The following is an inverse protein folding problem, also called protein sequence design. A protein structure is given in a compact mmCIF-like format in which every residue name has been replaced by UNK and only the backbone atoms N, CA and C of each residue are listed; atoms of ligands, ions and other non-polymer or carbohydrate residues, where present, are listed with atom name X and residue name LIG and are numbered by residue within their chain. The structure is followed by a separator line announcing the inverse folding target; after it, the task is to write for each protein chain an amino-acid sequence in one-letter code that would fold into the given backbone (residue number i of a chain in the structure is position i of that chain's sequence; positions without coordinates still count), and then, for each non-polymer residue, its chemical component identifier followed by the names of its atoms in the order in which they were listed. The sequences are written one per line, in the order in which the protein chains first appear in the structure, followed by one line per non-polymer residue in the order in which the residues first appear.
data_IF_036439022980
#
_entry.id   IF_036439022980
#
_cell.length_a   1.000
_cell.length_b   1.000
_cell.length_c   1.000
_cell.angle_alpha   90.00
_cell.angle_beta   90.00
_cell.angle_gamma   90.00
#
_symmetry.space_group_name_H-M   'P 1'
#
loop_
_entity.id
_entity.type
_entity.pdbx_description
1 polymer ?
#
# COMPACT_ATOMS: atom_id res chain seq x y z
N UNK A 1 -22.62 -25.16 -11.27
CA UNK A 1 -22.64 -24.83 -9.60
C UNK A 1 -21.59 -23.94 -9.07
N UNK A 2 -21.74 -22.93 -8.56
CA UNK A 2 -21.44 -22.02 -8.05
C UNK A 2 -21.87 -21.92 -6.21
N UNK A 3 -20.66 -22.78 -5.57
CA UNK A 3 -21.06 -22.64 -4.16
C UNK A 3 -21.09 -21.44 -3.73
N UNK A 4 -21.81 -20.86 -2.80
CA UNK A 4 -22.06 -19.62 -2.23
C UNK A 4 -21.44 -19.77 -1.16
N UNK A 5 -19.61 -19.30 -1.01
CA UNK A 5 -19.16 -19.55 0.17
C UNK A 5 -18.81 -18.38 0.94
N UNK A 6 -19.96 -17.78 1.15
CA UNK A 6 -20.39 -16.48 1.80
C UNK A 6 -20.22 -16.93 3.27
N UNK A 7 -19.36 -16.05 3.98
CA UNK A 7 -19.10 -15.81 5.66
C UNK A 7 -18.14 -17.21 6.06
N UNK A 8 -17.39 -18.20 5.51
CA UNK A 8 -16.76 -19.46 6.29
C UNK A 8 -15.42 -19.01 6.88
N UNK A 9 -15.27 -19.59 7.81
CA UNK A 9 -13.77 -18.76 8.48
C UNK A 9 -12.81 -18.85 7.77
N UNK A 10 -12.70 -20.34 6.84
CA UNK A 10 -11.41 -20.24 6.33
C UNK A 10 -11.80 -19.83 4.49
N UNK A 11 -12.37 -18.88 4.12
CA UNK A 11 -13.23 -18.21 3.28
C UNK A 11 -12.56 -16.67 3.63
N UNK A 12 -12.78 -16.29 4.68
CA UNK A 12 -11.95 -15.01 5.72
C UNK A 12 -10.36 -15.09 5.36
N UNK A 13 -10.07 -16.16 5.70
CA UNK A 13 -8.67 -16.53 6.18
C UNK A 13 -8.09 -16.21 4.87
N UNK A 14 -8.23 -16.78 4.02
CA UNK A 14 -8.10 -17.11 2.27
C UNK A 14 -7.69 -15.78 1.70
N UNK A 15 -8.60 -14.82 1.92
CA UNK A 15 -9.24 -13.55 1.46
C UNK A 15 -7.57 -12.88 2.25
N UNK A 16 -8.10 -12.80 3.60
CA UNK A 16 -7.00 -11.96 4.37
C UNK A 16 -5.51 -12.77 4.24
N UNK A 17 -5.07 -13.54 3.44
CA UNK A 17 -3.74 -13.90 3.35
C UNK A 17 -3.22 -13.50 1.86
N UNK A 18 -4.55 -13.65 0.81
CA UNK A 18 -4.61 -12.73 -0.11
C UNK A 18 -4.03 -11.18 -0.61
N UNK A 19 -4.92 -10.77 0.73
CA UNK A 19 -4.59 -9.21 0.72
C UNK A 19 -3.31 -8.67 0.95
N UNK A 20 -2.47 -9.35 2.49
CA UNK A 20 -0.98 -9.34 2.15
C UNK A 20 -0.53 -9.51 1.22
N UNK A 21 -0.27 -10.90 0.74
CA UNK A 21 0.57 -11.48 -0.13
C UNK A 21 0.43 -10.85 -1.76
N UNK A 22 -0.94 -10.49 -1.75
CA UNK A 22 -0.83 -9.35 -3.37
C UNK A 22 -0.39 -8.13 -2.84
N UNK A 23 -0.35 -7.42 -1.98
CA UNK A 23 0.16 -6.36 -1.34
C UNK A 23 1.48 -6.69 -1.52
N UNK A 24 2.08 -7.35 -0.91
CA UNK A 24 3.55 -8.04 -1.36
C UNK A 24 4.25 -8.08 -1.95
N UNK A 25 3.08 -8.50 -3.20
CA UNK A 25 3.60 -8.56 -4.66
C UNK A 25 3.67 -7.87 -5.61
N UNK A 26 2.65 -6.91 -5.50
CA UNK A 26 2.84 -5.60 -5.84
C UNK A 26 3.72 -4.78 -5.63
N UNK A 27 3.82 -4.68 -4.17
CA UNK A 27 5.18 -3.81 -3.79
C UNK A 27 7.15 -4.75 -4.13
N UNK A 28 6.59 -5.28 -4.08
CA UNK A 28 7.96 -6.43 -4.71
C UNK A 28 7.93 -5.92 -6.43
N UNK A 29 7.08 -5.65 -6.99
CA UNK A 29 6.95 -5.73 -8.25
C UNK A 29 7.09 -3.99 -8.98
N UNK A 30 7.13 -3.21 -8.08
CA UNK A 30 7.17 -2.01 -8.40
C UNK A 30 8.41 -1.52 -8.77
N UNK A 31 8.61 -0.39 -9.22
CA UNK A 31 9.98 0.41 -10.32
C UNK A 31 10.78 0.89 -8.90
N UNK A 32 10.11 1.21 -7.77
CA UNK A 32 11.28 1.77 -6.80
C UNK A 32 11.57 0.77 -6.07
N UNK A 33 10.90 -0.58 -6.22
CA UNK A 33 11.01 -1.13 -5.24
C UNK A 33 12.86 -1.94 -4.81
N UNK A 34 13.19 -2.24 -6.77
CA UNK A 34 14.72 -2.56 -6.92
C UNK A 34 15.63 -1.94 -5.88
N UNK A 35 15.05 -0.13 -6.17
CA UNK A 35 16.07 1.20 -5.50
C UNK A 35 16.02 0.80 -3.99
N UNK A 36 14.74 0.75 -3.16
CA UNK A 36 14.53 0.44 -1.54
C UNK A 36 14.86 -0.64 -1.19
N UNK A 37 15.07 -2.07 -1.64
CA UNK A 37 16.11 -3.05 -1.35
C UNK A 37 17.62 -2.44 -1.51
N UNK A 38 17.65 -2.02 -1.82
CA UNK A 38 19.46 -0.85 -2.06
C UNK A 38 19.38 0.18 -0.98
N UNK A 39 18.46 0.61 -0.49
CA UNK A 39 18.73 1.43 0.79
C UNK A 39 19.76 1.72 1.58
N UNK A 40 20.09 0.66 2.40
CA UNK A 40 21.10 0.45 3.51
C UNK A 40 22.39 0.00 2.24
N UNK A 41 22.47 0.42 0.92
CA UNK A 41 23.86 0.19 -0.04
C UNK A 41 24.66 1.91 -0.62
N UNK A 42 25.02 2.31 0.52
CA UNK A 42 25.04 3.98 0.51
C UNK A 42 25.85 3.86 -0.77
N UNK A 43 27.24 3.22 -1.32
CA UNK A 43 27.97 3.47 -2.15
C UNK A 43 27.42 2.88 -3.73
N UNK A 44 26.56 2.09 -3.59
CA UNK A 44 25.73 1.45 -4.88
C UNK A 44 25.07 2.83 -5.37
N UNK A 45 23.98 3.18 -3.98
CA UNK A 45 23.32 4.39 -4.31
C UNK A 45 23.89 5.38 -4.88
N UNK A 46 24.64 6.47 -4.36
CA UNK A 46 25.50 6.92 -4.48
C UNK A 46 25.69 7.12 -6.11
N UNK A 47 26.49 5.87 -6.05
CA UNK A 47 27.12 5.66 -7.77
C UNK A 47 26.09 6.07 -8.70
N UNK A 48 24.83 5.40 -8.66
CA UNK A 48 23.87 5.24 -9.44
C UNK A 48 23.61 6.45 -9.81
N UNK A 49 23.19 7.57 -9.15
CA UNK A 49 22.63 8.62 -8.96
C UNK A 49 23.49 9.61 -9.87
N UNK A 50 25.37 9.77 -9.54
CA UNK A 50 26.35 10.07 -9.81
C UNK A 50 26.70 9.89 -11.63
N UNK A 51 26.78 8.47 -11.57
CA UNK A 51 27.38 8.35 -13.03
C UNK A 51 26.16 7.97 -13.85
N UNK A 52 25.00 8.28 -13.11
CA UNK A 52 23.23 8.64 -14.55
C UNK A 52 23.66 10.25 -14.61
N UNK A 53 24.09 10.84 -13.85
CA UNK A 53 24.23 12.70 -14.22
C UNK A 53 25.15 12.58 -15.24
N UNK A 54 26.68 11.48 -14.77
CA UNK A 54 27.93 11.92 -16.16
C UNK A 54 27.08 11.26 -17.99
N UNK A 55 26.17 9.91 -17.60
CA UNK A 55 25.51 9.75 -18.82
C UNK A 55 24.95 10.61 -19.51
N UNK A 56 24.37 11.15 -19.06
CA UNK A 56 23.23 12.22 -19.73
C UNK A 56 23.87 13.37 -20.22
N UNK A 57 25.02 13.83 -19.49
CA UNK A 57 26.35 14.72 -20.27
C UNK A 57 26.86 14.20 -21.43
N UNK A 58 27.05 13.22 -21.12
CA UNK A 58 27.25 12.27 -22.65
C UNK A 58 26.23 11.73 -23.74
N UNK A 59 24.99 12.42 -23.33
CA UNK A 59 23.59 12.28 -24.72
C UNK A 59 23.63 10.50 -24.35
N UNK A 60 23.55 9.50 -23.53
CA UNK A 60 23.22 8.27 -23.39
C UNK A 60 22.40 7.64 -22.57
N UNK A 61 21.19 7.45 -23.66
CA UNK A 61 19.68 7.41 -23.35
C UNK A 61 19.28 6.34 -21.77
N UNK A 62 19.82 5.36 -21.95
CA UNK A 62 19.79 4.03 -20.79
C UNK A 62 20.53 5.07 -19.31
N UNK A 63 19.57 4.82 -18.19
CA UNK A 63 20.06 5.04 -17.03
C UNK A 63 20.63 3.97 -16.36
N UNK A 64 21.08 4.41 -15.62
CA UNK A 64 21.82 3.01 -14.29
C UNK A 64 21.12 2.75 -13.73
N UNK A 65 20.68 1.46 -13.28
CA UNK A 65 19.73 0.20 -12.55
C UNK A 65 20.92 0.09 -11.52
N UNK A 66 20.30 -0.24 -10.21
CA UNK A 66 20.69 -0.46 -9.12
C UNK A 66 21.97 -2.04 -9.25
N UNK A 67 22.77 -1.62 -8.76
CA UNK A 67 23.98 -2.77 -9.28
C UNK A 67 24.57 -3.06 -8.12
N UNK A 68 25.67 -4.00 -8.13
CA UNK A 68 26.59 -4.49 -7.09
C UNK A 68 27.57 -5.06 -7.60
N UNK A 69 29.11 -4.63 -7.47
CA UNK A 69 30.10 -5.21 -7.74
C UNK A 69 30.84 -6.38 -7.39
N UNK A 70 29.63 -6.68 -6.23
CA UNK A 70 30.28 -8.50 -5.52
C UNK A 70 29.54 -9.48 -6.41
N UNK A 71 29.96 -10.79 -6.11
CA UNK A 71 29.40 -11.92 -6.48
C UNK A 71 29.04 -12.07 -4.99
N UNK A 72 27.29 -11.83 -4.99
CA UNK A 72 27.39 -12.99 -3.53
C UNK A 72 26.08 -11.72 -2.89
N UNK A 73 26.36 -10.31 -3.21
CA UNK A 73 25.26 -9.55 -2.76
C UNK A 73 24.09 -9.63 -3.58
N UNK A 74 23.23 -10.98 -3.21
CA UNK A 74 21.84 -10.87 -4.26
C UNK A 74 21.14 -10.26 -2.90
N UNK A 75 20.11 -9.18 -4.03
CA UNK A 75 19.14 -8.49 -3.21
C UNK A 75 17.97 -9.34 -4.02
N UNK A 76 17.29 -10.43 -3.12
CA UNK A 76 16.32 -10.91 -4.12
C UNK A 76 15.16 -10.38 -4.02
N UNK A 77 14.33 -10.88 -4.81
CA UNK A 77 12.80 -10.16 -5.03
C UNK A 77 12.00 -10.37 -3.98
N UNK A 78 12.35 -9.10 -3.09
CA UNK A 78 11.05 -9.33 -1.76
C UNK A 78 10.80 -8.01 -1.89
N UNK A 79 9.16 -7.66 -1.01
CA UNK A 79 8.53 -6.31 -0.49
C UNK A 79 9.41 -5.86 0.07
N UNK A 80 9.44 -4.32 0.35
CA UNK A 80 10.10 -3.35 0.96
C UNK A 80 9.00 -2.21 1.48
N UNK A 81 9.31 -0.91 1.30
CA UNK A 81 8.22 -0.25 1.94
C UNK A 81 6.96 -0.41 2.74
N UNK A 82 5.67 -0.64 1.52
CA UNK A 82 4.26 -0.69 1.63
C UNK A 82 4.33 -2.16 2.37
N UNK A 83 4.74 -3.03 2.34
CA UNK A 83 4.57 -4.59 2.87
C UNK A 83 5.55 -4.39 4.30
N UNK A 84 6.49 -3.60 4.93
CA UNK A 84 6.81 -3.25 6.19
C UNK A 84 5.98 -2.28 7.12
N UNK A 85 5.28 -1.00 6.05
CA UNK A 85 4.27 -0.34 6.85
C UNK A 85 2.82 -0.88 7.07
N UNK A 86 2.62 -1.84 6.43
CA UNK A 86 1.14 -2.82 6.54
C UNK A 86 1.63 -4.06 8.15
N UNK A 87 2.57 -4.23 7.64
CA UNK A 87 3.23 -4.95 8.99
C UNK A 87 3.07 -4.10 10.37
N UNK A 88 4.08 -2.93 10.42
CA UNK A 88 4.07 -2.18 11.46
C UNK A 88 2.33 -2.55 12.11
N UNK A 89 1.22 -1.26 11.14
CA UNK A 89 0.18 -1.03 11.51
C UNK A 89 -0.55 -2.41 12.37
N UNK A 90 -0.34 -3.98 11.28
CA UNK A 90 -0.78 -4.83 11.98
C UNK A 90 -0.17 -5.46 13.47
N UNK A 91 1.19 -5.20 14.06
CA UNK A 91 1.65 -5.53 14.92
C UNK A 91 1.25 -4.11 16.36
N UNK A 92 1.01 -2.94 15.52
CA UNK A 92 0.32 -1.81 16.23
C UNK A 92 -0.72 -2.41 17.05
N UNK A 93 -1.88 -2.47 16.01
CA UNK A 93 -3.39 -2.91 16.03
C UNK A 93 -3.45 -4.24 17.32
N UNK A 94 -2.46 -5.33 17.44
CA UNK A 94 -2.05 -6.45 17.71
C UNK A 94 -2.07 -5.96 19.82
N UNK A 95 -1.02 -4.93 19.53
CA UNK A 95 -0.40 -4.92 20.88
C UNK A 95 -1.33 -3.43 21.38
N UNK A 96 -1.94 -2.82 21.07
CA UNK A 96 -2.95 -1.79 21.52
C UNK A 96 -4.27 -1.50 21.35
N UNK A 97 -4.97 -2.59 22.17
CA UNK A 97 -6.05 -3.30 22.29
C UNK A 97 -7.66 -2.00 22.16
N UNK A 98 -6.79 -0.64 22.37
CA UNK A 98 -8.20 0.31 22.00
C UNK A 98 -8.36 1.07 21.24
N UNK A 99 -7.15 0.85 20.31
CA UNK A 99 -7.29 1.75 18.99
C UNK A 99 -7.35 3.33 18.91
N UNK A 100 -7.52 4.05 20.21
CA UNK A 100 -7.42 5.17 20.05
C UNK A 100 -6.37 5.96 19.38
N UNK A 101 -6.59 7.11 19.12
CA UNK A 101 -5.21 8.46 18.80
C UNK A 101 -3.83 8.29 19.70
N UNK A 102 -4.08 8.28 20.68
CA UNK A 102 -3.20 7.98 21.75
C UNK A 102 -2.41 6.59 21.81
N UNK A 103 -3.32 5.41 21.28
CA UNK A 103 -2.72 4.39 22.18
C UNK A 103 -1.73 3.72 20.32
N UNK A 104 -2.23 4.08 19.60
CA UNK A 104 -2.13 3.52 18.04
C UNK A 104 -0.82 4.69 17.50
N UNK A 105 -0.78 5.80 18.01
CA UNK A 105 0.60 6.79 18.27
C UNK A 105 1.74 6.54 18.95
N UNK A 106 1.36 5.87 20.09
CA UNK A 106 2.59 5.66 20.90
C UNK A 106 2.62 3.89 20.40
N UNK A 107 1.72 2.96 20.20
CA UNK A 107 2.69 1.70 19.52
C UNK A 107 3.31 1.83 18.13
N UNK A 108 3.37 2.94 17.31
CA UNK A 108 3.54 3.62 16.11
C UNK A 108 4.98 3.93 16.43
N UNK A 109 5.46 4.63 17.55
CA UNK A 109 6.37 5.22 18.00
C UNK A 109 7.27 4.13 18.96
N UNK A 110 7.10 3.27 19.16
CA UNK A 110 7.82 1.97 19.39
C UNK A 110 8.35 1.22 18.10
N UNK A 111 8.03 1.37 17.12
CA UNK A 111 8.51 0.60 15.76
C UNK A 111 9.33 2.03 14.62
N UNK A 112 9.13 3.15 14.94
CA UNK A 112 9.57 4.21 14.62
C UNK A 112 10.88 4.83 14.97
N UNK A 113 12.29 3.93 15.01
CA UNK A 113 13.57 4.09 15.76
C UNK A 113 14.24 4.59 14.88
N UNK A 114 15.71 5.47 15.29
CA UNK A 114 16.17 6.36 14.30
C UNK A 114 16.76 5.72 13.42
N UNK A 115 16.93 4.62 13.20
CA UNK A 115 17.84 2.88 12.32
C UNK A 115 16.01 3.05 11.54
N UNK A 116 15.26 3.07 10.74
CA UNK A 116 14.83 3.18 10.34
C UNK A 116 14.12 3.79 8.99
N UNK A 117 14.37 3.29 8.06
CA UNK A 117 14.11 4.27 6.33
C UNK A 117 12.51 4.30 6.20
N UNK A 118 12.09 5.25 6.00
CA UNK A 118 11.02 5.92 5.73
C UNK A 118 10.36 7.01 4.44
N UNK A 119 8.83 6.99 4.04
CA UNK A 119 8.84 8.44 3.19
C UNK A 119 8.89 9.58 3.81
N UNK A 120 8.59 10.48 2.99
CA UNK A 120 8.55 11.90 3.49
C UNK A 120 7.37 12.04 4.69
N UNK A 121 6.48 11.77 4.51
CA UNK A 121 5.42 12.03 5.53
C UNK A 121 5.76 11.60 6.78
N UNK A 122 6.06 10.14 6.71
CA UNK A 122 6.43 9.44 8.00
C UNK A 122 7.86 9.75 8.96
N UNK A 123 8.63 10.17 8.11
CA UNK A 123 10.07 11.14 8.11
C UNK A 123 9.44 12.23 8.87
N UNK A 124 9.03 13.00 8.50
CA UNK A 124 8.11 14.40 8.92
C UNK A 124 7.89 14.15 10.34
N UNK A 125 6.88 13.06 10.45
CA UNK A 125 6.25 12.30 11.63
C UNK A 125 7.36 12.38 12.58
N UNK A 126 7.73 11.82 12.27
CA UNK A 126 9.03 11.08 13.64
C UNK A 126 9.78 11.98 13.92
N UNK A 127 10.11 13.33 13.12
CA UNK A 127 10.91 14.59 13.22
C UNK A 127 10.16 15.39 13.84
N UNK A 128 8.73 15.63 13.80
CA UNK A 128 7.49 16.39 14.63
C UNK A 128 7.21 15.79 16.19
N UNK A 129 7.08 13.95 15.79
CA UNK A 129 6.84 13.73 17.22
C UNK A 129 8.76 13.59 18.58
N UNK A 130 9.16 13.73 17.79
CA UNK A 130 10.66 14.20 18.43
C UNK A 130 10.74 15.84 19.33
N UNK A 131 9.77 16.78 18.40
CA UNK A 131 10.08 18.05 19.03
C UNK A 131 8.44 17.91 19.80
N UNK A 132 7.66 16.68 20.09
CA UNK A 132 6.75 16.92 20.95
C UNK A 132 5.00 17.33 20.40
N UNK A 133 4.96 16.93 19.25
CA UNK A 133 4.03 17.26 18.34
C UNK A 133 2.79 15.85 18.49
N UNK A 134 2.22 15.66 18.32
CA UNK A 134 0.76 14.64 18.13
C UNK A 134 -0.09 15.11 17.31
N UNK A 135 -0.20 13.41 16.84
CA UNK A 135 -1.40 13.66 15.94
C UNK A 135 -2.45 14.69 15.87
N UNK A 136 -3.13 14.53 15.50
CA UNK A 136 -3.36 14.72 13.84
C UNK A 136 -1.90 15.79 13.40
N UNK A 137 -1.70 16.78 14.28
CA UNK A 137 -0.15 17.51 14.29
C UNK A 137 0.90 17.21 13.44
N UNK A 138 0.82 15.64 13.83
CA UNK A 138 2.12 15.25 13.69
C UNK A 138 2.13 14.69 11.96
N UNK A 139 1.20 14.34 11.65
CA UNK A 139 0.49 14.03 10.23
C UNK A 139 -0.30 15.17 9.41
N UNK A 140 -0.38 16.36 9.54
CA UNK A 140 -0.61 17.61 8.83
C UNK A 140 0.19 18.35 8.61
N UNK A 141 1.67 18.40 9.87
CA UNK A 141 2.57 19.92 9.73
C UNK A 141 3.89 19.20 8.73
N UNK A 142 3.20 18.75 7.82
CA UNK A 142 4.38 18.03 6.42
C UNK A 142 4.49 18.51 5.07
N UNK A 143 5.29 18.10 4.20
CA UNK A 143 5.53 19.05 3.11
C UNK A 143 4.34 18.07 1.86
N UNK A 144 4.03 16.63 2.28
CA UNK A 144 3.47 15.48 1.39
C UNK A 144 2.38 15.10 2.43
N UNK A 145 1.66 15.62 3.31
CA UNK A 145 0.48 14.88 4.15
C UNK A 145 -0.49 14.48 3.37
N UNK A 146 -0.85 14.86 2.38
CA UNK A 146 -1.62 14.04 0.79
C UNK A 146 -1.43 12.51 0.15
N UNK A 147 0.24 12.26 0.49
CA UNK A 147 1.04 10.69 0.03
C UNK A 147 -0.20 9.84 0.11
N UNK A 148 0.01 8.72 -0.25
CA UNK A 148 -0.24 7.23 -0.57
C UNK A 148 0.10 6.80 0.54
N UNK A 149 1.79 6.93 1.56
CA UNK A 149 2.27 6.13 1.91
C UNK A 149 1.85 5.35 3.41
N UNK A 150 0.33 6.27 3.68
CA UNK A 150 -0.48 5.64 4.87
C UNK A 150 -1.52 4.36 4.54
N UNK A 151 -1.49 4.35 2.72
CA UNK A 151 -2.83 3.47 2.38
C UNK A 151 -2.65 1.85 2.80
N UNK A 152 -0.78 1.47 2.59
CA UNK A 152 -0.80 0.08 2.83
C UNK A 152 -0.96 -0.25 4.12
N UNK A 153 -1.13 0.67 5.34
CA UNK A 153 -1.24 -0.03 7.06
C UNK A 153 -2.66 0.09 6.34
N UNK A 154 -3.65 0.52 5.89
CA UNK A 154 -5.07 0.36 5.88
C UNK A 154 -5.52 -0.94 5.38
N UNK A 155 -4.80 -1.88 5.22
CA UNK A 155 -4.97 -3.41 4.41
C UNK A 155 -5.14 -4.10 5.59
N UNK A 156 -4.07 -3.57 6.79
CA UNK A 156 -3.93 -4.72 8.15
C UNK A 156 -5.10 -3.89 9.16
N UNK A 157 -5.76 -2.70 8.89
CA UNK A 157 -6.94 -2.49 9.67
C UNK A 157 -7.89 -2.93 9.34
N UNK A 158 -7.92 -2.86 8.01
CA UNK A 158 -9.21 -3.32 7.05
C UNK A 158 -9.61 -5.07 7.43
N UNK A 159 -8.22 -5.84 7.58
CA UNK A 159 -7.97 -7.10 7.74
C UNK A 159 -8.71 -7.08 9.04
N UNK A 160 -7.91 -6.44 10.33
CA UNK A 160 -8.66 -6.29 11.86
C UNK A 160 -10.20 -6.68 12.04
N UNK A 161 -10.79 -5.64 11.17
CA UNK A 161 -12.30 -4.83 11.75
C UNK A 161 -12.79 -6.03 9.92
N UNK A 162 -12.58 -7.03 10.26
CA UNK A 162 -12.92 -7.65 8.40
C UNK A 162 -14.75 -7.94 8.63
N UNK A 163 -15.76 -7.40 7.89
CA UNK A 163 -16.86 -7.34 7.79
C UNK A 163 -17.38 -6.37 8.98
N UNK A 164 -16.50 -5.13 9.00
CA UNK A 164 -16.95 -3.95 9.89
C UNK A 164 -16.43 -2.76 9.17
N UNK A 165 -16.54 -2.55 7.80
CA UNK A 165 -15.97 -1.38 6.97
C UNK A 165 -16.16 0.23 8.21
N UNK A 166 -17.33 0.46 9.16
CA UNK A 166 -17.57 1.62 9.39
C UNK A 166 -16.10 1.53 10.56
N UNK A 167 -15.93 0.88 11.48
CA UNK A 167 -14.62 1.13 12.42
C UNK A 167 -13.17 0.53 11.52
N UNK A 168 -13.60 -0.41 10.48
CA UNK A 168 -12.25 -0.18 9.92
C UNK A 168 -11.85 1.89 9.24
N UNK A 169 -13.00 2.15 8.76
CA UNK A 169 -12.71 3.45 8.62
C UNK A 169 -12.03 4.85 9.35
N UNK A 170 -13.06 4.35 10.79
CA UNK A 170 -12.72 5.03 12.11
C UNK A 170 -10.96 4.79 12.26
N UNK A 171 -10.66 4.03 12.63
CA UNK A 171 -9.43 3.44 13.11
C UNK A 171 -8.47 3.36 12.06
N UNK A 172 -8.33 3.20 10.61
CA UNK A 172 -7.59 4.03 9.47
C UNK A 172 -7.16 5.47 9.55
N UNK A 173 -8.44 5.71 10.08
CA UNK A 173 -8.40 7.62 9.96
C UNK A 173 -7.35 8.08 11.15
N UNK A 174 -7.83 7.10 12.25
CA UNK A 174 -6.84 7.82 13.28
C UNK A 174 -5.71 7.52 13.08
N UNK A 175 -5.23 6.66 12.59
CA UNK A 175 -3.69 5.79 12.40
C UNK A 175 -3.12 6.85 11.00
N UNK A 176 -4.02 6.76 9.96
CA UNK A 176 -3.45 7.18 9.11
C UNK A 176 -3.12 9.22 9.49
N UNK A 177 -3.55 10.05 10.45
CA UNK A 177 -3.54 11.70 11.26
C UNK A 177 -2.14 11.27 11.70
N UNK A 178 -1.38 10.21 12.25
CA UNK A 178 -0.07 10.17 12.76
C UNK A 178 0.94 10.59 11.37
N UNK A 179 0.91 10.42 9.87
CA UNK A 179 1.81 10.98 9.27
C UNK A 179 0.91 11.86 8.07
N UNK A 180 -0.66 11.69 8.36
CA UNK A 180 -0.91 12.42 6.95
C UNK A 180 -2.03 13.03 7.30
N UNK A 181 -2.75 13.88 6.44
CA UNK A 181 -3.88 14.69 6.25
C UNK A 181 -4.62 14.79 4.75
N UNK A 182 -6.03 15.33 5.08
CA UNK A 182 -6.29 14.99 3.96
C UNK A 182 -6.61 13.99 3.05
N UNK A 183 -6.11 13.94 2.16
CA UNK A 183 -6.32 13.17 0.66
C UNK A 183 -6.14 11.85 0.95
N UNK A 184 -4.55 12.10 1.70
CA UNK A 184 -3.44 10.83 2.43
C UNK A 184 -4.33 9.62 3.59
N UNK A 185 -5.29 10.81 4.40
CA UNK A 185 -6.26 9.96 5.08
C UNK A 185 -7.19 9.70 4.48
N UNK A 186 -7.89 9.93 3.58
CA UNK A 186 -9.30 9.54 2.93
C UNK A 186 -8.71 8.43 2.26
N UNK A 187 -7.56 8.54 1.79
CA UNK A 187 -7.41 7.43 0.92
C UNK A 187 -7.32 5.92 1.97
N UNK A 188 -7.09 6.51 3.06
CA UNK A 188 -6.21 5.41 4.01
C UNK A 188 -7.99 5.05 4.49
N UNK A 189 -8.70 5.45 4.80
CA UNK A 189 -10.05 5.04 4.87
C UNK A 189 -10.82 4.48 3.60
N UNK A 190 -10.69 4.50 2.93
CA UNK A 190 -11.03 4.03 1.88
C UNK A 190 -10.64 2.85 1.21
N UNK A 191 -9.31 2.51 1.53
CA UNK A 191 -8.86 1.41 1.17
C UNK A 191 -9.24 0.49 2.55
N UNK A 192 -9.35 0.83 3.70
CA UNK A 192 -9.64 -0.03 5.00
C UNK A 192 -11.27 -0.63 4.23
N UNK A 193 -12.05 0.17 4.15
CA UNK A 193 -13.50 -0.05 4.19
C UNK A 193 -13.79 -1.40 2.97
N UNK A 194 -12.74 -1.09 1.76
CA UNK A 194 -12.62 -2.36 0.40
C UNK A 194 -12.42 -3.31 1.10
N UNK A 195 -11.12 -2.92 1.83
CA UNK A 195 -10.29 -4.16 2.47
C UNK A 195 -11.32 -4.97 3.09
N UNK A 196 -12.18 -4.34 4.38
CA UNK A 196 -12.74 -4.78 5.48
C UNK A 196 -14.26 -5.54 4.96
N UNK A 197 -14.90 -4.49 3.68
CA UNK A 197 -15.66 -5.63 3.10
C UNK A 197 -15.80 -6.59 2.22
N UNK A 198 -14.20 -6.70 1.44
CA UNK A 198 -13.91 -7.84 0.68
C UNK A 198 -13.63 -8.79 1.63
N UNK A 199 -12.78 -8.67 3.15
CA UNK A 199 -12.74 -9.91 3.90
C UNK A 199 -14.27 -10.23 4.46
N UNK A 200 -15.00 -9.41 4.44
CA UNK A 200 -16.67 -9.70 5.18
C UNK A 200 -17.31 -10.55 3.83
N UNK A 201 -16.97 -10.31 2.80
CA UNK A 201 -17.25 -11.39 2.13
C UNK A 201 -18.66 -10.89 0.74
N UNK A 202 -17.91 -9.52 0.86
CA UNK A 202 -18.25 -8.57 -0.75
C UNK A 202 -18.02 -8.85 -1.79
N UNK A 203 -18.29 -8.45 -2.89
CA UNK A 203 -18.28 -8.33 -4.07
C UNK A 203 -17.09 -7.36 -4.29
N UNK A 204 -16.13 -7.37 -5.14
CA UNK A 204 -15.26 -6.28 -5.50
C UNK A 204 -15.46 -5.12 -6.24
N UNK A 205 -16.81 -4.99 -6.81
CA UNK A 205 -17.56 -3.68 -7.04
C UNK A 205 -18.18 -3.04 -6.25
N UNK A 206 -18.48 -4.17 -5.25
CA UNK A 206 -19.61 -3.46 -4.08
C UNK A 206 -18.59 -2.90 -2.87
N UNK A 207 -17.22 -3.25 -2.79
CA UNK A 207 -16.55 -3.11 -1.80
C UNK A 207 -15.95 -1.82 -2.02
N UNK A 208 -15.19 -1.76 -3.33
CA UNK A 208 -14.79 -0.51 -4.16
C UNK A 208 -16.25 0.90 -4.15
N UNK A 209 -17.06 0.63 -4.31
CA UNK A 209 -18.14 1.69 -4.12
C UNK A 209 -18.45 2.00 -3.05
N UNK A 210 -18.32 0.78 -1.88
CA UNK A 210 -18.48 1.74 -0.65
C UNK A 210 -17.16 2.36 -0.20
N UNK A 211 -15.80 2.01 -0.51
CA UNK A 211 -14.66 2.63 0.19
C UNK A 211 -14.99 4.23 -1.04
N UNK A 212 -15.50 4.31 -1.87
CA UNK A 212 -15.43 5.62 -2.88
C UNK A 212 -16.47 6.39 -1.89
N UNK A 213 -17.31 6.01 -1.52
CA UNK A 213 -18.53 6.36 -0.82
C UNK A 213 -17.91 6.89 0.39
N UNK A 214 -16.71 6.74 0.83
CA UNK A 214 -15.77 7.17 2.07
C UNK A 214 -14.98 8.28 2.01
N UNK A 215 -15.28 8.29 0.75
CA UNK A 215 -13.96 9.89 0.39
C UNK A 215 -15.17 11.19 0.54
N UNK A 216 -14.42 12.46 1.18
CA UNK A 216 -15.49 13.77 1.37
C UNK A 216 -15.69 14.09 -0.04
N UNK A 217 -17.09 14.68 -0.21
CA UNK A 217 -17.44 15.54 -1.48
C UNK A 217 -16.58 17.05 -1.64
N UNK A 218 -16.35 17.45 -3.06
CA UNK A 218 -15.45 18.28 -3.45
C UNK A 218 -14.04 17.99 -2.58
N UNK A 219 -13.61 16.76 -2.32
CA UNK A 219 -11.79 16.29 -2.26
C UNK A 219 -11.17 16.43 -3.54
N UNK A 220 -10.08 16.65 -3.28
CA UNK A 220 -9.26 16.20 -4.81
C UNK A 220 -9.16 14.88 -4.97
N UNK A 221 -9.45 13.77 -4.23
CA UNK A 221 -9.29 12.06 -4.17
C UNK A 221 -10.76 11.92 -5.14
N UNK A 222 -12.05 12.94 -4.63
CA UNK A 222 -13.58 12.65 -4.96
C UNK A 222 -13.32 12.84 -6.97
N UNK A 223 -12.73 13.76 -6.69
CA UNK A 223 -12.74 14.79 -8.15
C UNK A 223 -12.26 13.62 -9.02
N UNK A 224 -11.23 13.00 -8.58
CA UNK A 224 -10.19 11.98 -9.18
C UNK A 224 -10.45 10.69 -9.45
N UNK A 225 -11.97 10.40 -8.40
CA UNK A 225 -12.46 9.18 -8.72
C UNK A 225 -13.53 9.20 -9.98
N UNK A 226 -14.29 10.53 -10.35
CA UNK A 226 -15.27 10.24 -11.22
C UNK A 226 -14.30 10.47 -12.56
N UNK A 227 -13.33 11.12 -12.78
CA UNK A 227 -12.27 10.65 -14.04
C UNK A 227 -12.21 9.55 -14.22
N UNK A 228 -11.58 8.81 -12.91
CA UNK A 228 -11.35 7.07 -13.05
C UNK A 228 -12.29 6.79 -13.52
N UNK A 229 -13.62 6.97 -13.17
CA UNK A 229 -14.53 6.00 -13.84
C UNK A 229 -15.02 6.54 -14.90
N UNK A 230 -14.24 7.54 -15.48
CA UNK A 230 -15.16 7.90 -16.90
C UNK A 230 -14.15 7.12 -18.08
N UNK A 231 -12.70 6.98 -17.62
CA UNK A 231 -11.97 6.10 -17.89
C UNK A 231 -11.94 4.88 -17.91
N UNK A 232 -12.63 4.35 -17.03
CA UNK A 232 -13.39 2.67 -16.89
C UNK A 232 -14.60 2.47 -17.93
N UNK A 233 -15.24 3.42 -17.90
CA UNK A 233 -16.69 3.36 -18.60
C UNK A 233 -16.26 2.93 -20.03
N UNK A 234 -14.87 3.72 -21.01
CA UNK A 234 -14.53 3.65 -22.24
C UNK A 234 -13.60 2.26 -21.97
N UNK A 235 -13.06 1.74 -21.11
CA UNK A 235 -12.16 0.64 -21.05
C UNK A 235 -12.83 -0.64 -21.37
N UNK A 236 -12.14 -1.13 -22.41
CA UNK A 236 -12.95 -2.78 -22.08
C UNK A 236 -11.56 -3.60 -21.58
N UNK A 237 -10.53 -3.42 -21.03
CA UNK A 237 -9.58 -3.99 -20.28
C UNK A 237 -8.39 -3.69 -19.10
N UNK A 238 -8.11 -3.40 -18.31
CA UNK A 238 -7.03 -3.34 -17.24
C UNK A 238 -5.70 -2.84 -18.10
N UNK A 239 -5.22 -3.65 -19.23
CA UNK A 239 -4.31 -3.03 -20.01
C UNK A 239 -4.65 -1.36 -20.80
N UNK A 240 -5.96 -1.63 -21.57
CA UNK A 240 -6.76 -0.83 -22.35
C UNK A 240 -7.11 0.42 -21.76
N UNK A 241 -7.39 0.29 -20.45
CA UNK A 241 -7.33 1.69 -19.32
C UNK A 241 -5.96 2.58 -19.08
N UNK A 242 -4.67 1.95 -19.28
CA UNK A 242 -3.40 2.39 -19.10
C UNK A 242 -3.22 3.78 -19.26
N UNK A 243 -3.12 4.06 -20.84
CA UNK A 243 -3.17 5.25 -21.55
C UNK A 243 -4.06 6.30 -20.77
N UNK A 244 -5.50 6.16 -20.60
CA UNK A 244 -6.48 6.85 -20.45
C UNK A 244 -6.25 7.48 -18.51
N UNK A 245 -5.90 6.66 -18.00
CA UNK A 245 -5.47 6.65 -16.52
C UNK A 245 -3.97 7.48 -16.37
N UNK A 246 -3.05 7.38 -17.06
CA UNK A 246 -1.81 8.33 -17.19
C UNK A 246 -1.81 9.02 -18.05
N UNK A 247 -2.89 9.54 -18.69
CA UNK A 247 -3.19 11.17 -19.22
C UNK A 247 -4.22 12.13 -17.79
N UNK A 248 -5.02 10.98 -17.20
CA UNK A 248 -5.88 11.93 -16.43
C UNK A 248 -5.59 12.14 -14.85
N UNK A 249 -4.84 10.87 -14.79
CA UNK A 249 -4.43 10.85 -13.18
C UNK A 249 -2.28 10.80 -12.99
N UNK A 250 -2.16 11.25 -13.85
CA UNK A 250 -0.14 10.65 -14.14
C UNK A 250 0.18 12.26 -14.73
N UNK A 251 -0.26 13.60 -14.32
CA UNK A 251 0.70 14.73 -14.86
C UNK A 251 2.13 14.53 -14.79
N UNK A 252 2.71 15.24 -15.52
CA UNK A 252 4.12 14.99 -16.02
C UNK A 252 4.95 16.61 -15.38
N UNK A 253 4.09 17.38 -14.44
CA UNK A 253 4.59 18.57 -13.98
C UNK A 253 5.08 18.47 -12.21
N UNK A 254 4.82 17.43 -11.70
CA UNK A 254 5.63 17.08 -10.62
C UNK A 254 5.76 15.84 -10.27
N UNK A 255 7.29 15.98 -9.98
CA UNK A 255 7.88 14.56 -9.71
C UNK A 255 7.33 13.56 -8.52
N UNK A 256 7.10 13.94 -7.44
CA UNK A 256 6.07 12.91 -6.50
C UNK A 256 5.21 11.93 -7.24
N UNK A 257 5.55 10.98 -6.99
CA UNK A 257 4.52 9.66 -7.62
C UNK A 257 3.65 9.19 -7.00
N UNK A 258 3.98 8.86 -5.37
CA UNK A 258 2.46 8.07 -4.30
C UNK A 258 1.92 9.61 -3.83
N UNK A 259 1.06 10.02 -4.83
CA UNK A 259 -0.19 11.29 -4.60
C UNK A 259 -1.48 10.16 -4.46
N UNK A 260 -2.02 10.48 -3.18
CA UNK A 260 -3.24 9.46 -3.09
C UNK A 260 -4.28 9.65 -3.81
N UNK A 261 -4.84 10.62 -4.63
CA UNK A 261 -5.57 11.25 -4.85
C UNK A 261 -5.37 11.02 -6.33
N UNK A 262 -4.51 10.53 -6.69
CA UNK A 262 -4.17 10.04 -7.91
C UNK A 262 -3.71 8.24 -8.36
N UNK A 263 -3.38 8.08 -7.07
CA UNK A 263 -3.01 6.36 -7.14
C UNK A 263 -4.13 5.60 -6.52
N UNK A 264 -4.68 5.91 -5.74
CA UNK A 264 -5.89 4.98 -5.36
C UNK A 264 -7.23 5.12 -6.33
N UNK A 265 -7.84 6.11 -6.97
CA UNK A 265 -8.58 5.91 -8.30
C UNK A 265 -7.86 5.08 -9.15
N UNK A 266 -7.05 5.01 -9.55
CA UNK A 266 -6.14 4.40 -10.45
C UNK A 266 -6.56 2.93 -10.34
N UNK A 267 -6.14 2.31 -9.33
CA UNK A 267 -5.83 1.00 -8.54
C UNK A 267 -7.36 0.47 -8.35
N UNK A 268 -8.22 1.33 -8.32
CA UNK A 268 -9.61 1.05 -8.01
C UNK A 268 -9.78 0.53 -9.58
N UNK A 269 -9.69 1.15 -10.86
CA UNK A 269 -10.27 0.71 -12.01
C UNK A 269 -9.45 -0.22 -12.64
N UNK A 270 -8.58 -0.19 -11.93
CA UNK A 270 -7.15 -1.76 -12.60
C UNK A 270 -7.88 -2.41 -12.27
N UNK A 271 -8.16 -2.60 -10.66
CA UNK A 271 -8.50 -4.14 -9.85
C UNK A 271 -9.83 -4.53 -10.65
N UNK A 272 -10.87 -3.32 -10.64
CA UNK A 272 -12.05 -3.40 -11.25
C UNK A 272 -12.49 -4.36 -12.59
N UNK A 273 -11.48 -3.61 -13.35
CA UNK A 273 -10.96 -4.37 -14.55
C UNK A 273 -10.63 -5.16 -15.09
N UNK A 274 -9.59 -5.99 -14.33
CA UNK A 274 -9.42 -7.52 -14.19
C UNK A 274 -9.97 -8.02 -13.74
N UNK A 275 -11.50 -8.00 -12.46
CA UNK A 275 -12.32 -9.00 -12.08
C UNK A 275 -11.64 -9.69 -10.38
N UNK A 276 -10.77 -8.70 -9.85
CA UNK A 276 -9.83 -9.32 -9.32
C UNK A 276 -8.63 -10.34 -9.60
N UNK A 277 -8.43 -10.61 -10.66
CA UNK A 277 -7.08 -11.11 -11.69
C UNK A 277 -6.13 -10.63 -10.91
N UNK A 278 -5.39 -11.01 -10.34
CA UNK A 278 -3.57 -10.53 -9.58
C UNK A 278 -2.68 -10.65 -10.84
N UNK A 279 -2.54 -11.32 -11.83
CA UNK A 279 -1.82 -11.46 -12.91
C UNK A 279 -1.94 -9.99 -13.69
N UNK A 280 -3.03 -9.78 -14.46
CA UNK A 280 -3.83 -8.77 -15.16
C UNK A 280 -3.48 -7.80 -14.61
N UNK A 281 -4.42 -7.49 -13.21
CA UNK A 281 -3.74 -6.13 -12.94
C UNK A 281 -2.92 -5.76 -12.34
N UNK A 282 -1.68 -6.51 -11.83
CA UNK A 282 -0.25 -6.21 -11.36
C UNK A 282 0.26 -5.97 -13.03
N UNK A 283 0.13 -6.86 -13.91
CA UNK A 283 0.90 -6.33 -14.96
C UNK A 283 0.51 -4.97 -15.85
N UNK A 284 -1.02 -4.41 -15.43
CA UNK A 284 -1.31 -2.88 -15.83
C UNK A 284 -0.81 -1.94 -14.95
N UNK A 285 -1.03 -2.12 -13.33
CA UNK A 285 -0.18 -1.30 -12.51
C UNK A 285 1.49 -1.35 -13.01
N UNK A 286 1.85 -2.06 -13.05
CA UNK A 286 3.54 -1.75 -13.80
C UNK A 286 3.56 -0.73 -15.06
N UNK A 287 2.55 -0.48 -15.64
CA UNK A 287 2.72 0.36 -16.46
C UNK A 287 2.82 1.68 -16.57
N UNK A 288 2.18 1.80 -15.21
CA UNK A 288 1.86 3.60 -14.60
C UNK A 288 3.16 3.35 -13.88
N UNK A 289 3.85 4.03 -14.81
CA UNK A 289 5.37 3.90 -13.73
C UNK A 289 5.49 5.20 -12.77
N UNK A 290 4.51 6.39 -13.12
CA UNK A 290 5.24 7.34 -11.87
C UNK A 290 4.29 6.86 -10.72
N UNK A 291 3.00 6.14 -10.81
CA UNK A 291 3.12 6.07 -9.14
C UNK A 291 3.05 4.22 -9.13
N UNK A 292 3.98 3.81 -9.87
CA UNK A 292 4.64 2.62 -9.63
C UNK A 292 4.67 1.94 -8.06
N UNK A 293 5.37 3.00 -7.69
CA UNK A 293 5.58 2.54 -5.97
C UNK A 293 4.79 1.87 -5.21
N UNK A 294 3.32 2.82 -4.82
CA UNK A 294 2.21 1.92 -4.42
C UNK A 294 1.09 1.86 -4.91
N UNK A 295 0.90 1.74 -6.14
CA UNK A 295 -0.35 1.47 -7.00
C UNK A 295 -0.47 0.00 -7.23
N UNK A 296 0.57 -0.78 -7.71
CA UNK A 296 0.79 -2.09 -8.07
C UNK A 296 0.23 -2.54 -6.29
N UNK A 297 0.96 -2.08 -5.55
CA UNK A 297 0.92 -2.66 -3.76
C UNK A 297 -0.61 -2.46 -3.53
N UNK A 298 -1.54 -1.66 -3.88
CA UNK A 298 -2.70 -1.41 -3.53
C UNK A 298 -3.60 -2.23 -4.22
N UNK A 299 -3.21 -2.47 -5.60
CA UNK A 299 -4.31 -3.30 -6.61
C UNK A 299 -4.13 -4.84 -6.05
N UNK A 300 -3.00 -5.19 -5.71
CA UNK A 300 -2.26 -6.11 -5.17
C UNK A 300 -3.33 -6.47 -4.16
N UNK A 301 -3.35 -5.57 -3.17
CA UNK A 301 -4.36 -6.00 -1.82
C UNK A 301 -5.38 -6.12 -2.57
N UNK A 302 -6.13 -5.37 -3.11
CA UNK A 302 -7.86 -5.74 -3.59
C UNK A 302 -8.01 -6.51 -4.10
N UNK A 303 -7.14 -7.13 -4.96
CA UNK A 303 -7.30 -8.47 -6.18
C UNK A 303 -6.99 -9.60 -5.26
N UNK A 304 -5.98 -9.66 -4.47
CA UNK A 304 -5.45 -10.78 -3.49
C UNK A 304 -6.99 -11.09 -2.76
N UNK A 305 -7.42 -9.53 -1.82
CA UNK A 305 -8.77 -9.95 -1.03
C UNK A 305 -9.96 -10.42 -1.91
N UNK A 306 -9.86 -10.16 -3.39
CA UNK A 306 -11.12 -10.47 -4.00
C UNK A 306 -11.37 -11.94 -4.15
N UNK A 307 -9.61 -12.50 -4.68
CA UNK A 307 -9.75 -13.94 -5.22
C UNK A 307 -9.27 -14.84 -4.38
N UNK A 308 -8.41 -14.46 -2.80
CA UNK A 308 -8.17 -15.48 -2.24
C UNK A 308 -6.14 -15.59 -2.34
N UNK A 309 -5.94 -16.34 -1.20
CA UNK A 309 -4.48 -16.87 -1.34
C UNK A 309 -4.12 -17.22 -2.23
N UNK A 310 -4.68 -18.58 -3.26
CA UNK A 310 -4.71 -18.78 -4.14
C UNK A 310 -4.21 -18.46 -5.43
N UNK A 311 -4.67 -16.57 -4.92
CA UNK A 311 -4.44 -15.65 -6.58
C UNK A 311 -2.75 -15.38 -6.66
N UNK A 312 -1.86 -15.76 -5.49
CA UNK A 312 -0.86 -15.50 -5.67
C UNK A 312 0.02 -16.60 -5.65
N UNK A 313 0.81 -16.83 -6.52
CA UNK A 313 1.17 -18.18 -7.01
C UNK A 313 2.44 -18.66 -5.63
N UNK A 314 2.66 -19.95 -5.71
CA UNK A 314 3.51 -20.10 -5.10
C UNK A 314 4.88 -19.96 -5.57
N UNK A 315 5.36 -19.47 -6.38
CA UNK A 315 6.61 -19.00 -7.20
C UNK A 315 6.53 -17.28 -6.46
N UNK A 316 5.83 -16.56 -6.41
CA UNK A 316 5.28 -15.27 -5.52
C UNK A 316 5.70 -15.61 -4.14
N UNK A 317 4.54 -16.32 -3.55
CA UNK A 317 4.68 -16.40 -1.85
C UNK A 317 5.89 -16.61 -1.13
N UNK A 318 6.71 -17.65 -2.31
CA UNK A 318 8.11 -18.03 -1.57
C UNK A 318 8.84 -16.55 -1.40
N UNK A 319 9.07 -15.49 -2.22
CA UNK A 319 9.52 -14.40 -2.30
C UNK A 319 9.06 -13.37 -1.66
N UNK A 320 7.53 -13.72 -1.49
CA UNK A 320 7.12 -11.84 -0.45
C UNK A 320 6.40 -12.57 0.29
N UNK A 321 5.85 -13.68 1.56
CA UNK A 321 5.62 -14.00 2.46
C UNK A 321 6.37 -13.67 3.28
N UNK A 322 7.73 -13.17 3.46
CA UNK A 322 8.78 -13.13 4.67
C UNK A 322 9.48 -11.60 4.44
N UNK A 323 8.90 -10.62 5.15
CA UNK A 323 9.21 -9.43 5.13
C UNK A 323 10.71 -9.49 5.58
N UNK A 324 11.69 -8.49 4.51
CA UNK A 324 13.43 -8.74 4.26
C UNK A 324 13.76 -8.00 5.30
N UNK A 325 12.59 -7.02 6.16
CA UNK A 325 13.25 -5.56 6.54
C UNK A 325 14.46 -4.71 6.25
N UNK A 326 14.28 -4.41 4.83
CA UNK A 326 15.19 -3.67 4.58
C UNK A 326 14.99 -2.41 4.78
N UNK A 327 13.95 -1.98 5.26
CA UNK A 327 13.90 -0.55 5.66
C UNK A 327 13.33 -0.10 6.88
N UNK A 328 13.16 -1.34 7.81
CA UNK A 328 12.67 -1.52 9.30
C UNK A 328 13.12 -2.98 9.16
N UNK A 329 14.26 -2.98 9.99
CA UNK A 329 15.16 -4.17 10.24
C UNK A 329 14.52 -4.94 11.34
N UNK A 330 13.60 -4.10 12.24
CA UNK A 330 12.85 -5.42 13.58
C UNK A 330 11.72 -6.12 12.79
N UNK A 331 10.92 -6.05 11.53
CA UNK A 331 10.48 -6.64 10.37
C UNK A 331 10.89 -8.23 9.76
N UNK A 332 12.21 -8.11 9.82
CA UNK A 332 12.96 -9.20 8.95
C UNK A 332 12.49 -10.66 9.56
N UNK A 333 11.98 -11.22 9.09
CA UNK A 333 11.29 -12.42 8.63
C UNK A 333 10.25 -13.10 9.30
N UNK A 334 9.34 -11.71 9.74
CA UNK A 334 8.00 -11.67 9.85
C UNK A 334 7.06 -12.20 8.47
N UNK A 335 6.23 -13.36 9.19
CA UNK A 335 5.41 -13.78 7.58
C UNK A 335 4.15 -12.95 7.81
N UNK A 336 3.66 -12.32 6.72
CA UNK A 336 2.34 -12.21 6.08
C UNK A 336 1.19 -12.84 6.41
N UNK A 337 1.66 -14.10 5.80
CA UNK A 337 0.68 -15.06 5.89
C UNK A 337 0.16 -15.03 7.48
N UNK A 338 1.04 -15.76 8.46
CA UNK A 338 0.69 -15.61 9.80
C UNK A 338 0.24 -14.16 10.81
N UNK A 339 1.00 -13.19 10.14
CA UNK A 339 0.25 -11.69 10.54
C UNK A 339 -1.25 -11.92 10.11
N UNK A 340 -1.75 -12.14 8.63
CA UNK A 340 -3.23 -12.00 8.25
C UNK A 340 -4.18 -13.35 9.39
N UNK A 341 -3.79 -14.18 9.49
CA UNK A 341 -4.07 -15.00 10.93
C UNK A 341 -4.44 -14.43 12.26
N UNK A 342 -3.24 -13.70 12.63
CA UNK A 342 -3.42 -13.27 13.90
C UNK A 342 -4.47 -11.85 14.31
N UNK A 343 -4.29 -11.10 12.74
CA UNK A 343 -5.36 -9.93 12.45
C UNK A 343 -7.11 -10.16 12.77
N UNK A 344 -7.30 -11.85 11.89
CA UNK A 344 -8.45 -12.16 12.26
C UNK A 344 -9.05 -12.62 13.24
N UNK A 345 -7.95 -13.48 14.01
CA UNK A 345 -8.31 -14.26 15.53
C UNK A 345 -8.23 -13.40 16.46
N UNK A 346 -7.42 -11.59 16.56
CA UNK A 346 -8.09 -11.09 17.30
C UNK A 346 -9.28 -10.40 17.96
N UNK A 347 -10.02 -10.61 19.28
CA UNK A 347 -10.94 -10.46 19.37
C UNK A 347 -11.03 -8.84 19.31
N UNK A 348 -12.81 -8.84 18.56
CA UNK A 348 -13.16 -7.81 18.63
C UNK A 348 -13.58 -7.13 20.59
N UNK A 349 -12.11 -6.35 20.66
CA UNK A 349 -12.45 -5.39 21.34
C UNK A 349 -12.93 -3.79 21.14
N UNK A 350 -14.08 -3.72 21.65
CA UNK A 350 -15.20 -2.76 21.85
C UNK A 350 -16.08 -2.92 20.70
N UNK A 351 -17.53 -3.35 21.33
CA UNK A 351 -18.68 -2.85 20.94
C UNK A 351 -19.22 -2.07 21.99
#
# INVERSE_FOLDING_TARGET
MRTDFAGTRDAREERAVGALLGLAAGDAAGLPAQFHRRARSAWTRSAGWRLSAALDEQRVSRPLLPFTLSIGDDIPLSPTDDAETAAVAALVLLEEPRHDSAALFAGWRTRMSDDVWTGMAERSAIINSARGLTPPATGNDNPVHYSDSAVPAAVSIGLYYAGDPANAAEVACRYAEITHAEDGVWAAQAMAVAIASLVGGAHLSDALRAAAGAIPEGSWTARNLAKAAHVRELARSAFDAVPGLVEQLSPAVYSHGGVAAETLPAAFVLAELADGDLATALGSAALVARQSDSMPAMVGALCGAASGAAAVPDTWRRHVDKIAGVLIPDLKGLSLTALAGRLLDAPDIVR
#
